data_IF_580828163093
#
_entry.id   IF_580828163093
#
_cell.length_a   1.000
_cell.length_b   1.000
_cell.length_c   1.000
_cell.angle_alpha   90.00
_cell.angle_beta   90.00
_cell.angle_gamma   90.00
#
_symmetry.space_group_name_H-M   'P 1'
#
loop_
_entity.id
_entity.type
_entity.pdbx_description
1 polymer ?
#
# COMPACT_ATOMS: atom_id res chain seq x y z
N UNK A 1 -25.62 4.66 -14.69
CA UNK A 1 -26.54 4.16 -13.53
C UNK A 1 -25.73 2.40 -13.32
N UNK A 2 -25.52 1.74 -14.52
CA UNK A 2 -25.26 0.52 -14.38
C UNK A 2 -23.30 0.20 -14.04
N UNK A 3 -22.27 0.99 -14.04
CA UNK A 3 -21.12 0.99 -13.76
C UNK A 3 -20.94 0.78 -12.43
N UNK A 4 -21.39 1.59 -11.52
CA UNK A 4 -21.34 1.39 -9.54
C UNK A 4 -22.16 0.48 -9.24
N UNK A 5 -23.01 -0.06 -9.35
CA UNK A 5 -24.44 -1.47 -9.22
C UNK A 5 -23.63 -2.51 -9.52
N UNK A 6 -23.17 -2.75 -11.03
CA UNK A 6 -22.38 -3.99 -11.11
C UNK A 6 -20.95 -4.07 -10.68
N UNK A 7 -20.34 -3.16 -9.80
CA UNK A 7 -19.45 -3.60 -8.62
C UNK A 7 -19.80 -4.58 -7.68
N UNK A 8 -20.69 -4.02 -7.35
CA UNK A 8 -21.52 -4.91 -6.30
C UNK A 8 -22.01 -6.09 -6.28
N UNK A 9 -22.38 -6.98 -7.29
CA UNK A 9 -22.59 -8.00 -7.63
C UNK A 9 -21.39 -8.91 -7.45
N UNK A 10 -20.48 -8.54 -7.83
CA UNK A 10 -19.27 -9.35 -8.28
C UNK A 10 -18.59 -9.69 -6.74
N UNK A 11 -19.05 -10.81 -5.44
CA UNK A 11 -19.17 -11.19 -4.54
C UNK A 11 -17.83 -12.18 -4.30
N UNK A 12 -17.44 -12.89 -5.49
CA UNK A 12 -16.24 -13.70 -5.67
C UNK A 12 -15.18 -12.88 -5.11
N UNK A 13 -14.87 -13.46 -3.79
CA UNK A 13 -13.24 -13.01 -3.22
C UNK A 13 -12.07 -13.41 -4.96
N UNK A 14 -11.52 -12.50 -4.89
CA UNK A 14 -10.72 -12.57 -6.10
C UNK A 14 -9.32 -13.70 -5.46
N UNK A 15 -9.26 -14.78 -5.34
CA UNK A 15 -8.00 -15.40 -4.77
C UNK A 15 -6.49 -15.28 -5.09
N UNK A 16 -6.30 -14.53 -6.40
CA UNK A 16 -5.12 -14.17 -6.90
C UNK A 16 -4.65 -13.00 -6.32
N UNK A 17 -5.65 -12.12 -6.23
CA UNK A 17 -5.21 -10.84 -5.77
C UNK A 17 -4.94 -10.75 -3.89
N UNK A 18 -5.84 -11.86 -3.34
CA UNK A 18 -5.35 -12.23 -1.76
C UNK A 18 -3.84 -12.81 -2.11
N UNK A 19 -3.48 -14.00 -2.81
CA UNK A 19 -2.06 -14.02 -3.29
C UNK A 19 -0.90 -13.37 -3.50
N UNK A 20 -1.14 -12.11 -4.64
CA UNK A 20 -0.29 -11.24 -4.80
C UNK A 20 0.00 -10.33 -3.63
N UNK A 21 -1.13 -10.05 -2.43
CA UNK A 21 -0.97 -9.40 -1.74
C UNK A 21 0.07 -9.98 -0.65
N UNK A 22 -0.47 -11.43 -0.20
CA UNK A 22 0.69 -12.03 0.63
C UNK A 22 2.38 -12.02 -0.07
N UNK A 23 2.10 -12.17 -1.28
CA UNK A 23 3.71 -11.83 -1.84
C UNK A 23 3.81 -10.19 -1.84
N UNK A 24 3.74 -9.50 -1.64
CA UNK A 24 4.08 -8.25 -1.80
C UNK A 24 4.37 -7.95 -0.63
N UNK A 25 3.62 -8.49 0.63
CA UNK A 25 3.93 -8.37 1.94
C UNK A 25 5.04 -9.09 2.12
N UNK A 26 5.48 -10.73 1.72
CA UNK A 26 6.99 -10.63 1.99
C UNK A 26 8.19 -9.89 1.67
N UNK A 27 7.76 -9.55 0.25
CA UNK A 27 8.73 -8.37 -0.65
C UNK A 27 9.06 -7.06 0.44
N UNK A 28 7.57 -6.79 1.22
CA UNK A 28 8.34 -5.47 2.03
C UNK A 28 8.92 -6.33 3.14
N UNK A 29 8.43 -7.19 3.83
CA UNK A 29 9.70 -7.93 4.97
C UNK A 29 10.35 -7.72 4.97
N UNK A 30 10.66 -8.46 3.64
CA UNK A 30 12.42 -9.09 3.01
C UNK A 30 12.75 -7.59 2.50
N UNK A 31 12.44 -6.83 2.31
CA UNK A 31 13.00 -5.59 1.78
C UNK A 31 14.00 -5.06 3.21
N UNK A 32 12.81 -4.23 3.71
CA UNK A 32 13.03 -4.14 5.15
C UNK A 32 14.42 -4.84 6.43
N UNK A 33 13.89 -6.15 6.29
CA UNK A 33 15.20 -6.60 6.90
C UNK A 33 16.40 -6.68 6.19
N UNK A 34 16.42 -6.75 4.48
CA UNK A 34 17.96 -6.87 4.29
C UNK A 34 18.41 -5.49 4.00
N UNK A 35 17.35 -4.32 3.70
CA UNK A 35 17.85 -2.82 3.83
C UNK A 35 18.75 -2.40 5.69
N UNK A 36 17.67 -2.47 6.52
CA UNK A 36 18.18 -2.45 7.50
C UNK A 36 19.41 -3.40 8.14
N UNK A 37 19.28 -4.54 7.67
CA UNK A 37 20.65 -5.10 7.88
C UNK A 37 22.14 -5.13 7.25
N UNK A 38 21.78 -4.16 6.36
CA UNK A 38 22.80 -3.60 5.42
C UNK A 38 23.48 -2.39 6.05
N UNK A 39 22.47 -1.57 5.92
CA UNK A 39 22.87 -0.10 6.82
C UNK A 39 23.67 -0.56 7.79
N UNK A 40 22.75 -1.93 8.94
CA UNK A 40 22.81 -1.92 10.09
C UNK A 40 24.95 -2.18 10.18
N UNK A 41 24.96 -3.32 9.27
CA UNK A 41 26.44 -3.96 9.20
C UNK A 41 27.15 -2.93 8.86
N UNK A 42 27.21 -2.57 7.84
CA UNK A 42 27.98 -1.40 7.18
C UNK A 42 28.88 -0.18 7.92
N UNK A 43 27.70 0.40 9.03
CA UNK A 43 27.36 1.78 10.14
C UNK A 43 28.50 0.90 10.85
N UNK A 44 27.95 -0.22 11.74
CA UNK A 44 28.73 -0.85 13.32
C UNK A 44 29.96 -1.55 13.35
N UNK A 45 29.82 -1.86 11.88
CA UNK A 45 30.71 -3.77 11.80
C UNK A 45 31.25 -3.82 10.10
N UNK A 46 31.52 -2.59 9.79
CA UNK A 46 32.12 -2.84 8.07
C UNK A 46 33.31 -3.81 7.77
N UNK A 47 34.23 -4.06 8.54
CA UNK A 47 35.03 -5.21 8.50
C UNK A 47 34.55 -6.60 8.68
N UNK A 48 33.45 -6.94 9.44
CA UNK A 48 32.78 -7.92 9.27
C UNK A 48 31.56 -8.32 8.39
N UNK A 49 31.24 -7.32 7.39
CA UNK A 49 30.45 -7.74 6.52
C UNK A 49 30.94 -8.52 5.44
N UNK A 50 30.02 -9.82 5.34
CA UNK A 50 30.61 -11.13 4.80
C UNK A 50 30.05 -10.70 3.16
N UNK A 51 31.26 -11.21 2.56
CA UNK A 51 31.66 -11.14 0.95
C UNK A 51 29.99 -11.50 0.09
N UNK A 52 29.91 -12.64 0.87
CA UNK A 52 28.45 -13.45 -0.22
C UNK A 52 27.80 -12.17 -0.04
N UNK A 53 27.41 -11.90 0.77
CA UNK A 53 26.68 -10.99 1.28
C UNK A 53 26.21 -9.60 0.76
N UNK A 54 27.62 -9.33 0.46
CA UNK A 54 28.24 -8.44 -0.29
C UNK A 54 27.82 -8.10 -2.25
N UNK A 55 27.97 -9.31 -2.39
CA UNK A 55 27.92 -9.74 -3.64
C UNK A 55 26.83 -10.26 -3.84
N UNK A 56 25.34 -10.61 -3.09
CA UNK A 56 24.32 -10.80 -3.26
C UNK A 56 23.66 -9.26 -3.65
N UNK A 57 23.85 -8.40 -2.42
CA UNK A 57 23.39 -6.82 -3.01
C UNK A 57 23.93 -6.21 -4.53
N UNK A 58 25.09 -6.38 -4.56
CA UNK A 58 25.58 -5.89 -5.81
C UNK A 58 24.87 -7.05 -6.89
N UNK A 59 24.38 -7.74 -6.62
CA UNK A 59 23.94 -8.94 -8.17
C UNK A 59 21.84 -8.02 -8.05
N UNK A 60 21.44 -8.10 -6.80
CA UNK A 60 20.37 -7.37 -6.41
C UNK A 60 20.28 -5.98 -6.99
N UNK A 61 21.18 -5.68 -6.34
CA UNK A 61 21.01 -3.77 -6.81
C UNK A 61 21.55 -3.81 -8.71
N UNK A 62 22.11 -4.32 -9.16
CA UNK A 62 22.62 -4.44 -10.81
C UNK A 62 21.79 -5.03 -11.69
N UNK A 63 20.82 -5.59 -11.12
CA UNK A 63 20.03 -6.54 -11.84
C UNK A 63 18.64 -6.26 -12.02
N UNK A 64 17.31 -6.86 -13.09
CA UNK A 64 16.34 -6.32 -12.62
C UNK A 64 15.87 -7.07 -11.59
N UNK A 65 16.23 -7.61 -10.38
CA UNK A 65 15.75 -8.61 -9.18
C UNK A 65 15.85 -7.32 -8.17
N UNK A 66 16.51 -6.36 -8.45
CA UNK A 66 16.02 -4.90 -7.41
C UNK A 66 14.73 -4.75 -7.12
N UNK A 67 13.78 -5.41 -7.96
CA UNK A 67 11.94 -5.22 -7.47
C UNK A 67 12.28 -6.44 -5.90
N UNK A 68 13.07 -7.10 -5.61
CA UNK A 68 12.71 -8.39 -4.68
C UNK A 68 13.20 -7.62 -3.43
N UNK A 69 13.87 -6.96 -3.36
CA UNK A 69 14.39 -6.01 -2.44
C UNK A 69 13.80 -4.54 -2.15
N UNK A 70 13.52 -4.31 -3.12
CA UNK A 70 12.38 -2.57 -3.77
C UNK A 70 11.40 -2.70 -2.65
N UNK A 71 11.18 -2.44 -1.06
CA UNK A 71 10.18 -2.14 -0.38
C UNK A 71 8.59 -0.95 -0.91
N UNK A 72 9.42 -0.11 -1.38
CA UNK A 72 8.56 0.78 -2.44
C UNK A 72 7.52 0.54 -3.91
N UNK A 73 8.08 -0.55 -4.48
CA UNK A 73 7.43 -1.59 -5.58
C UNK A 73 6.38 -2.33 -4.66
N UNK A 74 6.58 -3.09 -3.98
CA UNK A 74 5.46 -3.74 -3.17
C UNK A 74 4.65 -2.53 -2.79
N UNK A 75 4.92 -2.05 -1.81
CA UNK A 75 3.85 -0.63 -1.74
C UNK A 75 2.92 -0.03 -2.77
N UNK A 76 3.92 0.16 -3.81
CA UNK A 76 3.10 0.73 -4.75
C UNK A 76 1.66 -0.24 -5.65
N UNK A 77 2.39 -1.53 -5.33
CA UNK A 77 1.69 -2.89 -5.91
C UNK A 77 0.25 -3.42 -4.78
N UNK A 78 0.78 -3.14 -3.78
CA UNK A 78 -0.06 -3.29 -2.65
C UNK A 78 -1.11 -1.88 -2.98
N UNK A 79 -0.92 -0.82 -2.63
CA UNK A 79 -1.68 0.16 -2.98
C UNK A 79 -2.80 0.36 -4.58
N UNK A 80 -2.48 -0.17 -5.39
CA UNK A 80 -3.43 -0.54 -6.86
C UNK A 80 -3.99 -1.57 -6.39
N UNK A 81 -3.84 -2.79 -5.48
CA UNK A 81 -4.60 -3.87 -4.92
C UNK A 81 -5.77 -3.43 -4.27
N UNK A 82 -5.06 -2.73 -3.46
CA UNK A 82 -6.18 -1.78 -2.38
C UNK A 82 -7.21 -1.27 -3.32
N UNK A 83 -6.75 -0.51 -4.18
CA UNK A 83 -7.96 0.82 -5.01
C UNK A 83 -8.87 -0.16 -5.83
N UNK A 84 -8.08 -1.40 -6.19
CA UNK A 84 -8.87 -2.24 -7.17
C UNK A 84 -10.28 -3.24 -6.41
N UNK A 85 -9.92 -3.84 -5.43
CA UNK A 85 -10.76 -4.29 -4.73
C UNK A 85 -11.62 -3.36 -3.62
N UNK A 86 -11.45 -2.27 -3.30
CA UNK A 86 -11.99 -1.18 -2.49
C UNK A 86 -13.47 -0.51 -2.89
N UNK A 87 -13.23 0.04 -3.93
CA UNK A 87 -14.17 0.62 -4.28
C UNK A 87 -15.20 -0.57 -4.80
N UNK A 88 -15.20 -1.97 -5.32
CA UNK A 88 -16.27 -2.48 -5.02
C UNK A 88 -16.67 -3.35 -3.63
N UNK A 89 -15.88 -2.80 -2.95
CA UNK A 89 -16.42 -3.50 -1.56
C UNK A 89 -17.16 -2.82 -0.50
N UNK A 90 -17.04 -1.35 -0.99
CA UNK A 90 -18.80 -0.85 -0.61
C UNK A 90 -19.96 -0.58 -0.85
N UNK A 91 -20.26 -1.51 -0.09
CA UNK A 91 -21.77 -2.16 -0.38
C UNK A 91 -22.70 -1.05 -0.63
N UNK A 92 -24.01 -0.90 -1.28
CA UNK A 92 -24.71 0.02 -1.48
C UNK A 92 -25.82 0.01 -0.28
N UNK A 93 -26.16 -1.03 0.50
CA UNK A 93 -26.93 -0.98 1.77
C UNK A 93 -25.89 -0.30 2.79
N UNK A 94 -24.82 0.27 3.01
CA UNK A 94 -24.23 0.58 3.94
C UNK A 94 -24.31 1.86 4.31
N UNK A 95 -24.06 2.99 5.24
CA UNK A 95 -24.32 4.32 5.68
C UNK A 95 -22.70 4.50 5.12
N UNK A 96 -22.30 5.55 5.11
CA UNK A 96 -20.92 6.40 4.97
C UNK A 96 -20.19 6.22 6.20
N UNK A 97 -21.06 6.54 7.33
CA UNK A 97 -20.35 6.48 8.85
C UNK A 97 -20.30 4.97 8.70
N UNK A 98 -20.75 3.92 8.71
CA UNK A 98 -20.77 2.74 9.13
C UNK A 98 -19.00 2.15 8.31
N UNK A 99 -19.20 2.67 7.28
CA UNK A 99 -17.98 2.25 6.07
C UNK A 99 -16.95 2.91 6.63
N UNK A 100 -16.99 3.92 6.81
CA UNK A 100 -15.82 4.37 7.68
C UNK A 100 -15.07 3.93 8.67
N UNK A 101 -16.47 4.07 10.15
CA UNK A 101 -15.69 3.24 10.83
C UNK A 101 -15.32 1.82 11.34
N UNK A 102 -16.08 0.69 9.99
CA UNK A 102 -15.20 -0.35 9.68
C UNK A 102 -14.15 -0.53 9.06
N UNK A 103 -13.98 0.77 8.26
CA UNK A 103 -12.76 0.64 7.61
C UNK A 103 -11.55 1.26 8.48
N UNK A 104 -11.97 2.42 9.61
CA UNK A 104 -11.03 2.87 10.48
C UNK A 104 -10.71 1.55 11.79
N UNK A 105 -11.34 0.85 12.20
CA UNK A 105 -11.40 -0.26 13.10
C UNK A 105 -10.15 -1.12 12.52
N UNK A 106 -10.60 -1.82 11.01
CA UNK A 106 -9.80 -2.57 10.14
C UNK A 106 -8.42 -2.37 10.15
N UNK A 107 -7.59 -0.58 9.94
CA UNK A 107 -6.53 -0.34 9.66
C UNK A 107 -6.33 -0.04 10.94
N UNK A 108 -6.48 0.88 12.24
CA UNK A 108 -6.43 1.16 13.13
C UNK A 108 -5.90 0.21 14.18
N UNK A 109 -6.59 -1.24 14.51
CA UNK A 109 -6.92 -2.20 15.54
C UNK A 109 -4.98 -2.84 15.37
N UNK A 110 -4.64 -3.35 13.54
CA UNK A 110 -3.19 -3.62 13.47
C UNK A 110 -2.14 -2.99 13.82
N UNK A 111 -2.77 -1.44 13.64
CA UNK A 111 -1.60 -0.24 13.88
C UNK A 111 -1.40 -0.07 15.11
N UNK A 112 -2.34 -0.25 15.98
CA UNK A 112 -2.51 -0.03 17.16
C UNK A 112 -1.49 -1.13 18.44
N UNK A 113 -1.75 -2.52 17.52
CA UNK A 113 -1.13 -3.54 18.00
C UNK A 113 0.43 -3.50 17.62
N UNK A 114 0.80 -3.29 16.74
CA UNK A 114 2.04 -3.03 16.22
C UNK A 114 2.99 -1.82 16.95
N UNK A 115 2.17 -0.89 17.53
CA UNK A 115 3.10 -0.05 18.33
C UNK A 115 3.50 -0.66 19.61
N UNK A 116 1.94 -0.87 20.37
CA UNK A 116 2.53 -1.40 21.42
C UNK A 116 4.01 -3.01 21.18
N UNK A 117 3.71 -3.69 20.20
CA UNK A 117 4.61 -4.40 19.83
C UNK A 117 6.30 -3.67 19.78
N UNK A 118 6.31 -2.86 18.99
CA UNK A 118 7.18 -1.63 19.11
C UNK A 118 7.45 -1.51 20.71
N UNK A 119 6.72 -0.93 21.34
CA UNK A 119 7.38 0.05 22.22
C UNK A 119 7.77 -1.13 23.19
N UNK A 120 7.66 -2.49 23.51
CA UNK A 120 8.25 -3.65 24.00
C UNK A 120 9.01 -3.92 23.92
N UNK A 121 9.37 -4.23 22.37
CA UNK A 121 10.44 -4.09 21.80
C UNK A 121 12.02 -2.74 22.28
N UNK A 122 11.46 -2.45 22.10
CA UNK A 122 12.53 -0.80 22.24
C UNK A 122 12.60 -1.00 23.73
N UNK A 123 11.49 -1.04 24.67
CA UNK A 123 11.54 -1.09 26.51
C UNK A 123 12.55 -2.68 26.85
N UNK A 124 12.38 -3.81 25.45
CA UNK A 124 13.12 -4.48 26.61
C UNK A 124 14.75 -5.19 25.53
N UNK A 125 15.60 -3.75 25.12
CA UNK A 125 16.23 -3.45 24.41
C UNK A 125 16.70 -4.45 23.19
N UNK A 126 15.93 -4.80 22.97
CA UNK A 126 16.00 -5.75 20.99
C UNK A 126 15.94 -4.61 20.22
N UNK A 127 16.05 -3.14 20.41
CA UNK A 127 15.96 -2.41 19.73
C UNK A 127 16.65 -1.34 20.33
N UNK A 128 17.71 -0.87 19.23
CA UNK A 128 18.92 -0.37 19.51
C UNK A 128 19.04 1.17 18.58
N UNK A 129 18.34 1.38 17.96
CA UNK A 129 17.86 2.86 17.12
C UNK A 129 17.01 3.92 17.87
N UNK A 130 16.25 3.46 19.02
CA UNK A 130 15.22 4.02 19.48
C UNK A 130 16.11 4.57 21.34
N UNK A 131 15.90 5.52 21.64
CA UNK A 131 16.03 6.08 23.12
C UNK A 131 15.16 5.32 24.07
N UNK A 132 15.95 4.76 24.65
CA UNK A 132 15.08 3.62 26.11
C UNK A 132 13.84 4.31 26.95
N UNK A 133 14.16 6.25 26.72
CA UNK A 133 13.02 6.36 27.24
C UNK A 133 11.48 6.66 26.47
N UNK A 134 11.29 6.20 25.39
CA UNK A 134 10.10 6.40 24.97
C UNK A 134 8.78 5.75 26.02
N UNK A 135 8.34 7.33 25.99
CA UNK A 135 7.16 7.40 27.19
C UNK A 135 5.62 6.44 26.47
N UNK A 136 4.72 5.46 27.42
CA UNK A 136 3.74 4.68 26.60
C UNK A 136 2.73 5.71 25.92
N UNK A 137 2.63 6.92 26.32
CA UNK A 137 1.77 8.00 25.73
C UNK A 137 1.92 7.72 24.08
N UNK A 138 3.49 7.53 23.40
CA UNK A 138 3.80 7.62 21.98
C UNK A 138 2.76 6.38 21.79
N UNK A 139 2.73 5.01 22.27
CA UNK A 139 2.11 4.20 21.70
C UNK A 139 0.27 4.77 21.20
N UNK A 140 -0.21 5.68 22.24
CA UNK A 140 -1.86 6.33 21.96
C UNK A 140 -1.79 7.10 21.08
N UNK A 141 -0.74 8.09 20.82
CA UNK A 141 -0.35 8.76 19.72
C UNK A 141 -0.40 8.31 18.29
N UNK A 142 1.03 7.36 18.27
CA UNK A 142 1.41 6.93 17.27
C UNK A 142 0.37 5.90 16.53
N UNK A 143 -0.75 4.69 17.67
CA UNK A 143 -1.76 3.85 17.06
C UNK A 143 -2.67 4.43 16.92
N UNK A 144 -3.14 5.93 17.22
CA UNK A 144 -4.36 6.57 16.86
C UNK A 144 -4.18 7.58 15.83
N UNK A 145 -3.33 8.51 16.25
CA UNK A 145 -3.08 9.90 14.91
C UNK A 145 -2.42 9.21 14.03
N UNK A 146 -1.54 8.24 13.68
CA UNK A 146 -0.98 8.01 12.64
C UNK A 146 -1.60 7.69 11.43
N UNK A 147 -2.98 7.37 11.45
CA UNK A 147 -3.72 6.87 10.62
C UNK A 147 -4.41 8.52 9.97
N UNK A 148 -4.27 9.62 10.66
CA UNK A 148 -4.72 11.00 10.44
C UNK A 148 -3.84 11.73 9.75
N UNK A 149 -2.31 11.49 10.06
CA UNK A 149 -0.92 12.52 10.01
C UNK A 149 -0.06 11.62 8.99
N UNK A 150 0.70 12.12 8.19
CA UNK A 150 1.45 12.27 7.02
C UNK A 150 3.10 12.76 8.09
N UNK A 151 3.09 13.25 9.11
CA UNK A 151 4.13 13.84 9.58
C UNK A 151 5.14 12.80 10.50
N UNK A 152 6.30 12.43 9.50
CA UNK A 152 7.13 11.58 9.62
C UNK A 152 8.46 12.32 10.60
N UNK A 153 8.10 13.61 11.35
CA UNK A 153 8.93 14.14 11.95
C UNK A 153 9.27 13.24 13.53
N UNK A 154 8.13 12.11 13.71
CA UNK A 154 8.52 11.66 14.97
C UNK A 154 8.68 9.93 14.70
N UNK A 155 9.06 10.24 16.08
CA UNK A 155 10.69 8.11 15.62
C UNK A 155 9.61 7.41 15.84
N UNK A 156 9.42 6.42 14.97
CA UNK A 156 8.25 5.53 15.12
C UNK A 156 8.69 4.72 15.82
N UNK A 157 7.66 4.00 16.51
CA UNK A 157 7.47 2.90 17.12
C UNK A 157 7.63 1.60 16.06
N UNK A 158 7.21 1.76 14.95
CA UNK A 158 6.86 0.96 13.58
C UNK A 158 6.89 1.96 12.67
N UNK A 159 8.24 2.05 12.17
CA UNK A 159 8.49 2.93 10.49
C UNK A 159 7.42 2.51 9.61
N UNK A 160 7.00 1.51 9.36
CA UNK A 160 6.18 1.11 8.15
C UNK A 160 5.03 1.53 8.37
N UNK A 161 4.51 2.53 9.73
CA UNK A 161 2.84 2.92 9.34
C UNK A 161 2.40 3.86 8.65
N UNK A 162 3.67 4.70 8.70
CA UNK A 162 3.16 5.54 7.39
C UNK A 162 2.28 5.11 5.50
N UNK A 163 2.51 3.75 5.49
CA UNK A 163 1.80 3.19 4.68
C UNK A 163 0.07 3.31 4.89
N UNK A 164 -0.25 2.91 6.20
CA UNK A 164 -1.61 2.70 7.07
C UNK A 164 -1.95 4.20 6.72
N UNK A 165 -1.46 5.55 6.85
CA UNK A 165 -1.87 6.53 7.05
C UNK A 165 -2.27 6.77 5.12
N UNK A 166 -1.93 6.32 4.15
CA UNK A 166 -2.00 6.76 2.85
C UNK A 166 -3.28 5.89 2.59
N UNK A 167 -3.02 4.59 2.72
CA UNK A 167 -4.39 3.68 2.62
C UNK A 167 -5.49 3.88 3.65
N UNK A 168 -5.87 4.61 4.62
CA UNK A 168 -6.92 5.12 5.11
C UNK A 168 -7.24 6.59 4.22
N UNK A 169 -6.05 7.64 4.19
CA UNK A 169 -7.24 8.23 3.02
C UNK A 169 -7.30 8.06 1.91
N UNK A 170 -6.55 7.32 1.17
CA UNK A 170 -7.12 7.02 0.01
C UNK A 170 -8.18 6.41 -0.30
N UNK A 171 -8.55 5.57 0.97
CA UNK A 171 -10.20 5.12 1.41
C UNK A 171 -10.88 5.79 1.51
N UNK A 172 -10.75 6.72 2.24
CA UNK A 172 -11.67 8.03 2.24
C UNK A 172 -12.37 8.65 0.82
N UNK A 173 -11.27 8.91 0.32
CA UNK A 173 -11.50 9.55 -0.79
C UNK A 173 -12.54 8.49 -1.88
N UNK A 174 -11.84 7.07 -2.26
CA UNK A 174 -13.01 5.83 -2.82
C UNK A 174 -14.00 5.91 -2.31
N UNK A 175 -14.39 6.12 -1.16
CA UNK A 175 -15.93 5.73 -0.39
C UNK A 175 -16.64 6.99 -0.46
N UNK A 176 -16.64 8.30 -0.85
CA UNK A 176 -16.71 9.58 -1.61
C UNK A 176 -17.13 9.41 -2.63
N UNK A 177 -15.71 9.14 -3.45
CA UNK A 177 -16.59 8.41 -4.82
C UNK A 177 -17.46 7.49 -4.96
N UNK A 178 -17.47 6.63 -4.37
CA UNK A 178 -18.61 5.24 -4.00
C UNK A 178 -19.86 5.92 -4.24
N UNK A 179 -19.93 7.10 -2.89
CA UNK A 179 -21.10 7.58 -2.61
C UNK A 179 -21.88 8.33 -3.84
N UNK A 180 -21.10 9.68 -4.24
CA UNK A 180 -21.36 10.11 -5.21
C UNK A 180 -21.84 9.31 -6.45
N UNK A 181 -21.16 8.48 -6.78
CA UNK A 181 -21.32 7.34 -7.63
C UNK A 181 -22.39 6.58 -7.39
N UNK A 182 -22.93 6.05 -6.40
CA UNK A 182 -24.54 5.42 -6.16
C UNK A 182 -25.19 6.70 -7.33
N UNK A 183 -25.51 8.02 -6.70
CA UNK A 183 -26.33 8.73 -6.99
C UNK A 183 -26.11 9.15 -8.29
N UNK A 184 -25.05 9.46 -9.12
CA UNK A 184 -24.83 9.41 -10.20
C UNK A 184 -23.36 9.14 -10.99
N UNK A 185 -23.25 8.18 -11.84
CA UNK A 185 -22.25 7.29 -12.17
C UNK A 185 -20.90 8.41 -13.01
N UNK A 186 -21.83 9.12 -13.40
CA UNK A 186 -20.82 10.53 -14.38
C UNK A 186 -20.26 10.88 -13.33
N UNK A 187 -21.17 12.00 -12.59
CA UNK A 187 -20.22 12.65 -11.47
C UNK A 187 -18.97 11.65 -10.39
N UNK A 188 -19.32 10.54 -10.50
CA UNK A 188 -18.28 9.65 -9.19
C UNK A 188 -17.12 9.44 -9.98
N UNK A 189 -17.56 9.41 -11.48
CA UNK A 189 -15.94 9.25 -12.77
C UNK A 189 -15.74 10.54 -12.60
N UNK A 190 -16.08 11.59 -12.75
CA UNK A 190 -15.83 13.22 -12.86
C UNK A 190 -14.36 13.41 -11.30
N UNK A 191 -14.96 12.81 -10.19
CA UNK A 191 -14.55 12.92 -8.87
C UNK A 191 -13.46 11.84 -8.82
N UNK A 192 -13.53 10.50 -9.17
CA UNK A 192 -12.25 9.56 -9.54
C UNK A 192 -11.32 10.44 -9.97
N UNK A 193 -11.53 11.17 -11.22
CA UNK A 193 -10.56 11.77 -12.08
C UNK A 193 -9.74 12.53 -11.59
N UNK A 194 -11.25 14.16 -10.94
CA UNK A 194 -10.56 15.18 -10.28
C UNK A 194 -9.10 14.38 -8.77
N UNK A 195 -9.80 13.24 -7.98
CA UNK A 195 -8.60 13.17 -7.07
C UNK A 195 -7.55 12.22 -8.04
N UNK A 196 -7.63 11.52 -8.85
CA UNK A 196 -6.28 11.39 -9.40
C UNK A 196 -5.30 12.39 -9.76
N UNK A 197 -5.87 13.50 -10.53
CA UNK A 197 -4.67 14.50 -11.11
C UNK A 197 -4.34 15.11 -9.87
N UNK A 198 -4.86 15.10 -8.51
CA UNK A 198 -4.86 16.13 -7.90
C UNK A 198 -4.09 15.38 -6.20
N UNK A 199 -3.68 14.10 -6.54
CA UNK A 199 -2.28 12.96 -5.75
C UNK A 199 -2.17 13.04 -6.77
N UNK A 200 -1.52 13.32 -7.98
CA UNK A 200 -0.04 13.22 -8.83
C UNK A 200 1.03 13.52 -7.99
N UNK A 201 1.84 12.35 -7.60
CA UNK A 201 2.88 12.47 -7.16
C UNK A 201 3.07 12.02 -5.40
N UNK A 202 1.86 11.52 -5.21
CA UNK A 202 1.57 11.26 -3.61
C UNK A 202 1.30 9.53 -4.07
N UNK A 203 1.57 8.98 -3.13
CA UNK A 203 1.47 7.34 -3.26
C UNK A 203 -0.29 7.20 -2.82
N UNK A 204 -1.00 7.62 -2.60
CA UNK A 204 -2.50 7.88 -2.80
C UNK A 204 -3.12 7.60 -4.46
N UNK A 205 -1.91 8.43 -5.40
CA UNK A 205 -2.26 8.07 -6.57
C UNK A 205 -2.48 6.58 -7.23
N UNK A 206 -1.65 5.76 -6.75
CA UNK A 206 -1.39 4.51 -6.87
C UNK A 206 -3.13 3.70 -6.59
N UNK A 207 -3.59 3.87 -5.36
CA UNK A 207 -4.67 3.60 -4.71
C UNK A 207 -5.76 3.78 -5.96
N UNK A 208 -5.51 5.16 -6.31
CA UNK A 208 -7.05 5.90 -7.45
C UNK A 208 -7.12 4.97 -8.93
N UNK A 209 -5.71 4.68 -9.02
CA UNK A 209 -4.87 4.22 -10.21
C UNK A 209 -5.68 2.57 -10.34
N UNK A 210 -5.90 1.85 -9.09
CA UNK A 210 -5.83 1.02 -8.95
C UNK A 210 -7.91 0.81 -8.65
N UNK A 211 -8.40 2.11 -8.68
CA UNK A 211 -9.89 2.08 -8.54
C UNK A 211 -10.40 2.04 -9.98
N UNK A 212 -9.37 3.11 -10.51
CA UNK A 212 -9.62 3.04 -12.32
C UNK A 212 -10.15 1.83 -12.82
N UNK A 213 -8.63 0.68 -12.89
CA UNK A 213 -8.41 -0.46 -13.59
C UNK A 213 -9.90 -1.22 -12.32
N UNK A 214 -10.37 -1.18 -11.22
CA UNK A 214 -11.87 -1.86 -11.34
C UNK A 214 -13.13 -1.75 -12.22
N UNK A 215 -12.51 -0.30 -12.32
CA UNK A 215 -14.22 0.27 -12.81
C UNK A 215 -13.92 0.07 -14.97
N UNK A 216 -12.53 -0.33 -15.09
CA UNK A 216 -12.78 -0.62 -16.34
C UNK A 216 -12.59 -2.34 -16.52
N UNK A 217 -12.27 -3.03 -15.64
CA UNK A 217 -12.98 -4.36 -15.68
C UNK A 217 -14.37 -4.85 -14.90
N UNK A 218 -15.06 -3.99 -14.76
CA UNK A 218 -16.78 -4.04 -14.28
C UNK A 218 -17.34 -3.73 -15.44
N UNK A 219 -16.80 -3.07 -16.76
CA UNK A 219 -17.32 -3.15 -17.83
C UNK A 219 -17.77 -4.22 -18.57
N UNK A 220 -18.73 -4.78 -18.80
CA UNK A 220 -19.18 -6.25 -19.78
C UNK A 220 -18.62 -6.26 -21.02
N UNK A 221 -17.91 -5.23 -21.99
CA UNK A 221 -17.75 -4.45 -23.10
C UNK A 221 -16.19 -5.03 -22.73
N UNK A 222 -15.57 -4.88 -22.25
CA UNK A 222 -14.35 -4.79 -21.57
C UNK A 222 -14.13 -6.28 -21.18
N UNK A 223 -14.41 -6.69 -20.30
CA UNK A 223 -14.83 -7.94 -19.89
C UNK A 223 -14.58 -9.25 -20.66
N UNK A 224 -15.49 -9.34 -21.50
CA UNK A 224 -15.65 -10.03 -22.73
C UNK A 224 -14.44 -9.51 -23.63
N UNK A 225 -13.66 -8.60 -23.87
CA UNK A 225 -12.62 -8.57 -25.29
C UNK A 225 -11.68 -9.24 -24.39
N UNK A 226 -11.76 -9.58 -23.35
CA UNK A 226 -10.49 -10.52 -22.73
C UNK A 226 -10.69 -11.79 -21.77
N UNK A 227 -9.90 -12.59 -22.15
CA UNK A 227 -10.31 -13.69 -21.32
C UNK A 227 -9.87 -13.90 -20.33
N UNK A 228 -9.92 -15.07 -19.24
CA UNK A 228 -9.23 -14.78 -17.95
C UNK A 228 -7.64 -14.63 -17.73
N UNK A 229 -7.08 -15.63 -18.79
CA UNK A 229 -5.82 -15.71 -18.84
C UNK A 229 -5.26 -14.44 -19.45
N UNK A 230 -5.79 -13.70 -20.62
CA UNK A 230 -5.35 -11.94 -20.67
C UNK A 230 -5.59 -11.28 -19.56
N UNK A 231 -6.50 -11.31 -19.02
CA UNK A 231 -6.66 -10.64 -17.64
C UNK A 231 -5.44 -10.99 -16.76
N UNK A 232 -4.77 -11.80 -16.64
CA UNK A 232 -3.83 -12.20 -15.69
C UNK A 232 -2.89 -11.89 -16.63
N UNK A 233 -2.76 -12.05 -17.99
CA UNK A 233 -1.61 -11.19 -18.92
C UNK A 233 -1.22 -9.59 -18.41
N UNK A 234 -2.19 -8.52 -18.98
CA UNK A 234 -2.66 -7.58 -18.53
C UNK A 234 -2.05 -6.90 -17.25
N UNK A 235 -2.93 -7.76 -16.34
CA UNK A 235 -2.13 -7.18 -15.12
C UNK A 235 -0.91 -7.79 -14.70
N UNK A 236 -0.33 -8.41 -15.30
CA UNK A 236 0.91 -8.85 -15.01
C UNK A 236 2.08 -7.82 -16.04
N UNK A 237 1.69 -6.95 -17.05
CA UNK A 237 2.08 -5.97 -17.95
C UNK A 237 2.33 -4.99 -17.25
N UNK A 238 1.04 -4.57 -16.60
CA UNK A 238 1.00 -2.98 -15.94
C UNK A 238 1.89 -3.33 -14.64
N UNK A 239 2.04 -4.34 -13.36
CA UNK A 239 2.78 -4.67 -12.59
C UNK A 239 4.00 -4.67 -13.55
N UNK A 240 4.77 -5.19 -14.65
CA UNK A 240 5.68 -4.85 -15.31
C UNK A 240 6.57 -3.27 -15.41
N UNK A 241 5.36 -3.03 -16.10
CA UNK A 241 5.57 -1.62 -16.81
C UNK A 241 5.80 -0.54 -15.44
N UNK A 242 5.14 -0.75 -14.24
CA UNK A 242 5.64 0.12 -13.38
C UNK A 242 6.84 -0.11 -12.37
N UNK A 243 7.00 -1.37 -12.36
CA UNK A 243 8.38 -1.90 -12.19
C UNK A 243 9.40 -1.12 -13.17
N UNK A 244 9.28 -1.42 -14.38
CA UNK A 244 10.10 -0.27 -15.24
C UNK A 244 10.31 1.38 -14.93
N UNK A 245 8.61 1.52 -14.40
CA UNK A 245 8.70 3.14 -14.36
C UNK A 245 9.43 3.37 -12.83
N UNK A 246 9.47 2.52 -12.23
CA UNK A 246 10.34 2.95 -10.84
C UNK A 246 11.26 2.56 -11.06
N UNK A 247 12.03 1.79 -12.12
CA UNK A 247 13.56 1.39 -12.46
C UNK A 247 14.44 2.81 -13.06
N UNK A 248 12.96 3.79 -13.43
CA UNK A 248 14.12 5.54 -14.14
C UNK A 248 13.93 5.89 -13.05
N UNK A 249 15.15 6.66 -12.87
CA UNK A 249 15.76 7.54 -11.56
C UNK A 249 14.56 8.84 -11.99
N UNK A 250 14.01 8.64 -12.65
CA UNK A 250 12.92 10.40 -13.23
C UNK A 250 12.18 10.89 -11.82
N UNK A 251 11.62 9.07 -11.29
CA UNK A 251 10.66 9.16 -10.50
C UNK A 251 11.00 8.76 -9.46
N UNK A 252 11.95 9.52 -8.81
CA UNK A 252 12.37 9.28 -7.53
C UNK A 252 12.44 11.23 -6.94
N UNK A 253 11.18 11.79 -6.81
CA UNK A 253 10.94 12.98 -6.09
C UNK A 253 12.15 13.31 -4.85
N UNK A 254 12.04 11.72 -4.01
CA UNK A 254 12.91 12.03 -2.97
C UNK A 254 13.64 10.64 -2.61
N UNK A 255 14.80 11.04 -3.24
CA UNK A 255 16.13 10.61 -2.86
C UNK A 255 16.52 11.13 -1.95
#
# INVERSE_FOLDING_TARGET
MMRFNKLEQKKNRILYFDGLRGLMAIIVAYGHFFGETKLFMLSHYPDAFPYWLSKFYEFTETTPFVFTINGNFATIVFFILSGAILLGAFKANTTFIASLIRRFIRLGVPVFASCIIGYILVKSGFRYDHDENVAFDEVIKQGILTLYTTDFSTRFLNPVIWSMSTEFMGSLLLLIVAQVGRNNSRHGILLLFLFTIFSYGYYVFFLLIGAWISILFADEKTSNLFNNKEKYVITLLMILAIVILQSCPVFYPWG
#
